data_IF_610133861473
#
_entry.id   IF_610133861473
#
_cell.length_a   1.000
_cell.length_b   1.000
_cell.length_c   1.000
_cell.angle_alpha   90.00
_cell.angle_beta   90.00
_cell.angle_gamma   90.00
#
_symmetry.space_group_name_H-M   'P 1'
#
loop_
_entity.id
_entity.type
_entity.pdbx_description
1 polymer ?
#
# COMPACT_ATOMS: atom_id res chain seq x y z
N UNK A 1 -60.45 -0.69 14.77
CA UNK A 1 -59.28 -0.54 14.13
C UNK A 1 -57.88 0.10 14.51
N UNK A 2 -57.06 -1.18 15.44
CA UNK A 2 -56.09 -1.19 16.23
C UNK A 2 -54.70 -1.03 15.44
N UNK A 3 -53.79 0.27 15.17
CA UNK A 3 -52.36 0.23 14.05
C UNK A 3 -51.94 -0.53 15.01
N UNK A 4 -51.29 -1.44 14.70
CA UNK A 4 -49.97 -2.29 15.10
C UNK A 4 -48.78 -1.40 15.15
N UNK A 5 -48.37 -0.52 15.72
CA UNK A 5 -46.93 -0.27 15.81
C UNK A 5 -46.12 -1.28 15.26
N UNK A 6 -45.46 -1.17 14.03
CA UNK A 6 -44.17 -2.28 13.46
C UNK A 6 -43.02 -1.38 14.07
N UNK A 7 -42.96 -2.15 14.58
CA UNK A 7 -41.65 -2.41 15.84
C UNK A 7 -40.26 -2.29 14.21
N UNK A 8 -39.42 -1.21 14.14
CA UNK A 8 -38.29 -1.22 13.35
C UNK A 8 -37.53 -2.53 14.21
N UNK A 9 -37.03 -3.42 13.27
CA UNK A 9 -35.76 -4.02 13.95
C UNK A 9 -34.48 -3.12 14.28
N UNK A 10 -34.42 -3.42 15.82
CA UNK A 10 -33.34 -3.40 16.50
C UNK A 10 -32.16 -3.50 15.54
N UNK A 11 -31.47 -2.68 14.81
CA UNK A 11 -30.60 -3.05 14.25
C UNK A 11 -29.48 -3.17 15.27
N UNK A 12 -28.57 -4.86 15.07
CA UNK A 12 -27.86 -5.53 16.07
C UNK A 12 -26.96 -4.25 16.12
N UNK A 13 -26.56 -3.78 16.70
CA UNK A 13 -25.19 -2.89 16.53
C UNK A 13 -24.06 -3.94 17.16
N UNK A 14 -23.66 -4.89 16.08
CA UNK A 14 -22.65 -5.55 16.20
C UNK A 14 -21.17 -4.44 16.95
N UNK A 15 -20.83 -5.51 18.00
CA UNK A 15 -19.72 -4.61 18.71
C UNK A 15 -18.52 -4.52 17.90
N UNK A 16 -17.93 -3.02 18.51
CA UNK A 16 -17.25 -2.57 17.59
C UNK A 16 -15.81 -3.80 17.55
N UNK A 17 -15.18 -4.18 16.36
CA UNK A 17 -13.80 -5.19 16.22
C UNK A 17 -13.11 -4.19 16.60
N UNK A 18 -11.91 -5.09 17.89
CA UNK A 18 -11.06 -4.25 18.38
C UNK A 18 -9.83 -4.65 17.27
N UNK A 19 -8.94 -3.24 17.35
CA UNK A 19 -7.60 -3.48 16.23
C UNK A 19 -6.71 -2.71 16.95
N UNK A 20 -5.61 -3.37 16.21
CA UNK A 20 -4.37 -2.88 16.28
C UNK A 20 -3.54 -1.36 15.61
N UNK A 21 -3.45 -0.38 16.07
CA UNK A 21 -2.87 0.67 15.42
C UNK A 21 -1.44 1.25 16.11
N UNK A 22 -0.91 0.70 14.38
CA UNK A 22 0.32 1.16 14.55
C UNK A 22 0.82 2.22 13.89
N UNK A 23 1.24 3.34 14.68
CA UNK A 23 1.82 4.95 14.26
C UNK A 23 3.09 4.74 13.39
N UNK A 24 3.39 4.36 12.00
CA UNK A 24 4.80 4.17 12.20
C UNK A 24 5.40 5.56 11.41
N UNK A 25 4.94 6.77 11.48
CA UNK A 25 5.22 8.22 11.05
C UNK A 25 4.12 8.96 11.26
N UNK A 26 4.14 10.48 11.50
CA UNK A 26 2.85 11.49 11.93
C UNK A 26 2.11 11.24 10.58
N UNK A 27 1.29 11.08 10.72
CA UNK A 27 0.06 11.12 9.80
C UNK A 27 -0.03 9.84 8.61
N UNK A 28 1.09 8.51 8.96
CA UNK A 28 0.58 7.36 8.17
C UNK A 28 0.50 5.96 9.36
N UNK A 29 -0.90 5.47 9.16
CA UNK A 29 -0.97 4.41 10.57
C UNK A 29 -1.01 2.82 9.51
N UNK A 30 -0.95 2.15 10.26
CA UNK A 30 -1.61 0.55 9.78
C UNK A 30 -2.46 0.13 11.08
N UNK A 31 -3.82 -0.14 10.71
CA UNK A 31 -4.48 -0.58 11.30
C UNK A 31 -4.76 -2.27 11.10
N UNK A 32 -4.30 -2.58 12.29
CA UNK A 32 -4.93 -4.03 11.85
C UNK A 32 -6.12 -5.22 12.78
N UNK A 33 -6.43 -5.98 11.81
CA UNK A 33 -7.98 -6.48 12.84
C UNK A 33 -7.97 -7.79 12.71
N UNK A 34 -8.29 -8.85 13.90
CA UNK A 34 -9.05 -9.67 13.00
C UNK A 34 -9.97 -10.05 12.04
N UNK A 35 -10.08 -10.36 10.90
CA UNK A 35 -10.82 -10.76 9.69
C UNK A 35 -12.19 -11.45 10.27
N UNK A 36 -13.58 -10.51 9.88
CA UNK A 36 -14.53 -11.01 10.21
C UNK A 36 -15.52 -12.25 8.99
N UNK A 37 -15.92 -13.49 9.86
CA UNK A 37 -16.25 -14.85 8.73
C UNK A 37 -16.76 -13.99 7.57
N UNK A 38 -17.65 -13.09 7.99
CA UNK A 38 -17.83 -12.21 6.76
C UNK A 38 -17.19 -12.06 5.23
N UNK A 39 -16.05 -12.00 5.94
CA UNK A 39 -14.78 -11.69 5.00
C UNK A 39 -14.87 -10.25 4.15
N UNK A 40 -15.17 -9.02 5.00
CA UNK A 40 -15.29 -7.73 4.43
C UNK A 40 -14.36 -7.00 3.77
N UNK A 41 -14.66 -6.78 2.77
CA UNK A 41 -13.64 -6.08 1.33
C UNK A 41 -14.02 -4.67 2.07
N UNK A 42 -12.45 -3.93 2.42
CA UNK A 42 -12.71 -2.34 2.38
C UNK A 42 -13.04 -1.81 1.00
N UNK A 43 -13.99 -0.69 1.24
CA UNK A 43 -13.63 0.26 0.06
C UNK A 43 -13.12 1.48 0.53
N UNK A 44 -13.73 2.12 1.60
CA UNK A 44 -13.21 3.31 1.86
C UNK A 44 -13.72 3.25 3.31
N UNK A 45 -12.93 4.66 4.04
CA UNK A 45 -13.28 5.04 5.80
C UNK A 45 -14.71 5.50 5.88
N UNK A 46 -15.70 5.68 5.93
CA UNK A 46 -16.81 6.04 6.33
C UNK A 46 -16.81 7.39 7.14
N UNK A 47 -16.13 6.94 8.41
CA UNK A 47 -16.04 7.87 9.52
C UNK A 47 -14.49 7.32 10.49
N UNK A 48 -14.30 8.60 10.91
CA UNK A 48 -14.60 9.82 10.73
C UNK A 48 -13.61 10.90 9.41
N UNK A 49 -14.36 11.78 9.33
CA UNK A 49 -13.76 12.60 8.15
C UNK A 49 -12.36 12.77 8.35
N UNK A 50 -11.93 13.41 7.05
CA UNK A 50 -10.39 12.99 7.47
C UNK A 50 -9.76 12.25 7.24
N UNK A 51 -9.89 10.90 7.60
CA UNK A 51 -9.12 9.84 7.44
C UNK A 51 -9.18 9.15 6.30
N UNK A 52 -8.24 8.83 5.40
CA UNK A 52 -7.96 8.19 4.01
C UNK A 52 -7.95 6.95 3.98
N UNK A 53 -8.21 6.01 3.68
CA UNK A 53 -7.88 4.46 3.31
C UNK A 53 -6.68 4.74 1.94
N UNK A 54 -5.57 4.08 2.04
CA UNK A 54 -4.74 4.38 1.10
C UNK A 54 -4.33 2.76 0.39
N UNK A 55 -4.43 2.04 1.21
CA UNK A 55 -4.77 0.15 0.73
C UNK A 55 -5.02 -0.65 1.77
N UNK A 56 -5.19 -1.70 1.43
CA UNK A 56 -5.42 -2.58 2.77
C UNK A 56 -5.05 -4.24 2.26
N UNK A 57 -4.79 -5.18 3.11
CA UNK A 57 -4.53 -6.49 2.80
C UNK A 57 -4.69 -7.53 3.57
N UNK A 58 -5.40 -8.70 3.18
CA UNK A 58 -5.70 -9.96 3.87
C UNK A 58 -4.75 -10.63 3.82
N UNK A 59 -4.35 -11.06 5.31
CA UNK A 59 -3.94 -12.17 6.04
C UNK A 59 -4.20 -13.64 6.50
N UNK A 60 -3.58 -14.35 6.75
CA UNK A 60 -3.81 -15.48 6.85
C UNK A 60 -4.84 -16.61 6.90
N UNK A 61 -4.80 -16.41 5.40
CA UNK A 61 -6.00 -17.02 4.67
C UNK A 61 -5.57 -18.49 4.60
N UNK A 62 -4.56 -19.05 4.83
CA UNK A 62 -4.24 -20.40 4.48
C UNK A 62 -4.97 -21.10 5.66
N UNK A 63 -4.77 -22.75 5.21
CA UNK A 63 -5.38 -23.72 6.62
C UNK A 63 -4.73 -23.48 7.46
N UNK A 64 -3.44 -23.22 7.43
CA UNK A 64 -2.55 -23.47 8.71
C UNK A 64 -1.76 -22.29 9.53
N UNK A 65 -2.65 -20.66 9.30
CA UNK A 65 -2.33 -19.70 9.59
C UNK A 65 -3.17 -20.08 11.09
N UNK A 66 -1.92 -19.84 12.07
CA UNK A 66 -1.76 -19.94 13.76
C UNK A 66 -3.23 -18.97 14.24
N UNK A 67 -2.76 -17.99 13.88
CA UNK A 67 -3.26 -16.64 14.32
C UNK A 67 -4.84 -16.36 13.95
N UNK A 68 -5.56 -17.04 12.79
CA UNK A 68 -6.49 -16.65 12.43
C UNK A 68 -6.49 -15.84 11.12
N UNK A 69 -7.28 -15.45 10.36
CA UNK A 69 -7.11 -14.36 9.04
C UNK A 69 -7.02 -13.00 10.09
N UNK A 70 -6.51 -12.37 9.15
CA UNK A 70 -6.56 -10.61 9.41
C UNK A 70 -6.84 -9.80 8.42
N UNK A 71 -6.83 -8.56 8.66
CA UNK A 71 -6.98 -7.43 7.43
C UNK A 71 -6.52 -6.34 8.15
N UNK A 72 -5.59 -5.82 7.13
CA UNK A 72 -4.63 -4.59 7.58
C UNK A 72 -5.02 -3.28 6.44
N UNK A 73 -5.39 -2.50 7.34
CA UNK A 73 -5.36 -1.09 6.31
C UNK A 73 -4.25 -0.03 6.26
N UNK A 74 -3.80 0.13 5.11
CA UNK A 74 -2.69 1.63 5.52
C UNK A 74 -3.83 2.84 5.03
N UNK A 75 -3.71 3.51 6.44
CA UNK A 75 -4.63 5.22 6.57
C UNK A 75 -3.67 5.78 6.90
N UNK A 76 -4.02 7.08 6.21
CA UNK A 76 -3.65 8.37 6.51
C UNK A 76 -4.89 9.57 6.64
N UNK A 77 -4.12 9.80 7.88
CA UNK A 77 -5.08 10.57 9.10
C UNK A 77 -4.30 11.64 9.93
N UNK A 78 -5.07 12.14 10.69
CA UNK A 78 -4.49 12.89 12.13
C UNK A 78 -5.27 12.15 13.01
N UNK A 79 -4.25 11.65 13.66
CA UNK A 79 -3.89 10.71 14.54
C UNK A 79 -4.92 11.02 15.67
N UNK A 80 -5.06 12.04 16.10
CA UNK A 80 -6.52 12.55 17.05
C UNK A 80 -7.36 12.02 16.41
N UNK A 81 -8.13 11.74 15.60
CA UNK A 81 -9.44 11.40 14.58
C UNK A 81 -8.74 9.62 14.35
N UNK A 82 -8.37 9.34 15.02
CA UNK A 82 -8.51 7.28 14.90
C UNK A 82 -8.86 7.50 16.26
N UNK A 83 -8.69 7.97 17.65
CA UNK A 83 -9.02 7.60 18.71
C UNK A 83 -10.32 7.41 19.16
N UNK A 84 -11.19 7.87 18.50
CA UNK A 84 -13.04 8.22 18.86
C UNK A 84 -13.14 6.55 18.02
N UNK A 85 -12.48 5.89 17.16
CA UNK A 85 -13.33 4.20 16.39
C UNK A 85 -12.73 5.03 14.71
N UNK A 86 -13.27 3.80 14.12
CA UNK A 86 -12.90 4.28 12.76
C UNK A 86 -14.34 3.48 11.96
N UNK A 87 -15.14 3.52 11.12
CA UNK A 87 -16.04 2.91 10.72
C UNK A 87 -15.38 2.56 8.75
N UNK A 88 -15.41 1.66 8.94
CA UNK A 88 -15.19 1.45 7.42
C UNK A 88 -16.00 0.55 6.63
N UNK A 89 -16.08 1.56 5.24
CA UNK A 89 -17.09 0.65 4.62
C UNK A 89 -16.79 -0.37 3.91
N UNK A 90 -17.56 -1.51 3.59
CA UNK A 90 -17.32 -2.55 2.91
C UNK A 90 -18.25 -3.06 1.86
N UNK A 91 -17.67 -3.84 1.09
CA UNK A 91 -19.21 -4.50 -0.06
C UNK A 91 -20.24 -5.10 1.05
N UNK A 92 -20.12 -5.42 2.39
CA UNK A 92 -21.45 -5.93 2.78
C UNK A 92 -22.33 -5.04 3.53
N UNK A 93 -21.37 -4.52 4.91
CA UNK A 93 -21.87 -3.65 6.02
C UNK A 93 -20.29 -2.85 6.31
N UNK A 94 -21.11 -1.81 6.86
CA UNK A 94 -20.17 -0.99 7.57
C UNK A 94 -19.61 -1.48 8.85
N UNK A 95 -18.34 -1.73 8.94
CA UNK A 95 -17.44 -2.27 10.53
C UNK A 95 -16.73 -1.04 11.19
N UNK A 96 -17.26 -1.14 12.04
CA UNK A 96 -17.19 -0.58 13.45
C UNK A 96 -15.59 -1.18 13.64
N UNK A 97 -14.29 -0.68 13.83
CA UNK A 97 -13.49 -0.49 14.37
C UNK A 97 -12.95 0.45 16.18
N UNK A 98 -12.44 -0.45 16.68
CA UNK A 98 -11.90 0.02 17.89
C UNK A 98 -10.52 0.39 18.08
N UNK A 99 -9.66 1.07 17.23
CA UNK A 99 -8.12 1.24 17.88
C UNK A 99 -7.71 1.03 18.79
N UNK A 100 -6.75 0.51 19.12
CA UNK A 100 -5.85 0.75 19.88
C UNK A 100 -4.56 0.68 19.87
N UNK A 101 -3.79 1.11 20.44
CA UNK A 101 -2.27 1.61 20.09
C UNK A 101 -1.43 0.20 19.99
N UNK A 102 -0.38 -0.08 19.09
CA UNK A 102 0.60 -1.45 19.17
C UNK A 102 1.83 -0.83 18.57
N UNK A 103 3.05 -1.45 19.27
CA UNK A 103 4.12 -1.30 19.00
C UNK A 103 4.70 -2.01 17.23
N UNK A 104 5.83 -1.19 16.91
CA UNK A 104 5.69 -1.80 15.48
C UNK A 104 6.20 -3.09 14.76
N UNK A 105 6.73 -3.80 15.85
CA UNK A 105 6.91 -5.11 15.67
C UNK A 105 5.87 -5.93 16.21
N UNK A 106 4.14 -5.63 16.47
CA UNK A 106 2.91 -6.39 16.40
C UNK A 106 3.13 -7.27 14.93
N UNK A 107 3.61 -6.70 13.97
CA UNK A 107 2.97 -7.62 12.91
C UNK A 107 3.94 -8.47 12.34
N UNK A 108 3.69 -9.91 11.76
CA UNK A 108 4.38 -11.03 11.13
C UNK A 108 5.09 -10.78 10.40
N UNK A 109 5.97 -11.55 10.33
CA UNK A 109 7.06 -11.53 8.74
C UNK A 109 5.77 -12.04 7.59
N UNK A 110 5.12 -12.40 7.42
CA UNK A 110 3.80 -12.66 6.80
C UNK A 110 3.06 -11.09 6.10
N UNK A 111 2.74 -10.67 7.52
CA UNK A 111 1.55 -9.33 7.61
C UNK A 111 2.64 -8.36 6.66
N UNK A 112 3.80 -8.25 7.00
CA UNK A 112 4.75 -7.02 6.28
C UNK A 112 5.05 -7.36 4.79
N UNK A 113 5.30 -8.69 4.36
CA UNK A 113 5.22 -9.13 2.71
C UNK A 113 3.83 -8.80 2.52
N UNK A 114 2.66 -9.12 2.84
CA UNK A 114 1.44 -8.31 2.21
C UNK A 114 1.41 -7.31 2.31
N UNK A 115 1.54 -6.44 3.30
CA UNK A 115 1.22 -4.94 3.44
C UNK A 115 2.24 -4.31 2.20
N UNK A 116 3.45 -5.03 2.16
CA UNK A 116 4.35 -4.33 1.26
C UNK A 116 3.81 -4.22 -0.31
N UNK A 117 3.22 -5.92 -0.66
CA UNK A 117 2.88 -6.12 -1.77
C UNK A 117 1.48 -4.96 -2.03
N UNK A 118 0.48 -4.79 -0.78
CA UNK A 118 -0.34 -3.57 -1.11
C UNK A 118 0.28 -2.10 -1.26
N UNK A 119 1.13 -1.88 -0.92
CA UNK A 119 1.65 -0.27 -0.65
C UNK A 119 1.81 -0.21 -1.62
N UNK A 120 3.25 -1.04 -2.97
CA UNK A 120 3.32 -1.04 -3.82
C UNK A 120 2.05 -1.13 -5.18
N UNK A 121 1.49 -1.36 -4.68
CA UNK A 121 0.00 -1.30 -5.34
C UNK A 121 -1.17 -0.20 -5.70
N UNK A 122 -0.86 0.77 -4.66
CA UNK A 122 -1.43 1.44 -4.09
C UNK A 122 -1.88 2.86 -4.89
N UNK A 123 -0.89 2.38 -6.03
CA UNK A 123 -0.99 3.33 -7.51
C UNK A 123 -0.47 4.81 -7.05
N UNK A 124 -0.59 6.14 -7.60
CA UNK A 124 0.26 7.66 -7.03
C UNK A 124 -0.03 8.47 -5.75
N UNK A 125 -1.24 7.66 -5.70
CA UNK A 125 -2.19 8.83 -4.34
C UNK A 125 -1.36 7.82 -3.00
N UNK A 126 -0.53 6.72 -2.81
CA UNK A 126 -0.06 5.81 -2.12
C UNK A 126 1.08 6.02 -1.74
N UNK A 127 2.26 7.30 -2.66
CA UNK A 127 3.28 7.05 -2.99
C UNK A 127 4.17 7.61 -1.57
N UNK A 128 3.71 8.65 -0.93
CA UNK A 128 3.59 9.56 0.40
C UNK A 128 3.43 8.51 1.20
N UNK A 129 2.27 8.04 1.30
CA UNK A 129 1.94 6.43 2.20
C UNK A 129 3.12 5.59 2.58
N UNK A 130 3.13 5.38 1.24
CA UNK A 130 4.74 4.04 0.99
C UNK A 130 5.53 4.50 2.03
N UNK A 131 6.14 5.82 1.54
CA UNK A 131 7.56 6.24 2.23
C UNK A 131 7.39 6.31 3.71
N UNK A 132 6.16 6.48 4.01
CA UNK A 132 6.23 7.08 5.71
C UNK A 132 5.86 5.19 6.26
N UNK A 133 5.06 4.96 5.66
CA UNK A 133 5.24 3.19 6.47
C UNK A 133 6.50 2.24 5.81
N UNK A 134 7.40 2.84 5.23
CA UNK A 134 8.34 1.91 4.29
C UNK A 134 9.06 0.92 5.07
N UNK A 135 9.76 2.10 6.61
CA UNK A 135 9.87 0.94 7.53
C UNK A 135 9.48 0.12 8.10
N UNK A 136 8.26 -0.36 8.32
CA UNK A 136 7.27 -1.63 8.69
C UNK A 136 7.92 -2.51 7.72
N UNK A 137 8.36 -2.23 6.36
CA UNK A 137 8.06 -3.93 4.96
C UNK A 137 9.24 -3.45 4.02
N UNK A 138 10.26 -2.47 4.50
CA UNK A 138 11.38 -2.65 4.12
C UNK A 138 12.29 -3.93 3.70
N UNK A 139 12.02 -4.58 4.43
CA UNK A 139 13.06 -6.24 4.40
C UNK A 139 12.17 -6.93 3.54
N UNK A 140 10.54 -6.94 3.52
CA UNK A 140 9.76 -7.24 2.56
C UNK A 140 9.90 -7.16 1.79
N UNK A 141 10.38 -5.41 0.81
CA UNK A 141 9.97 -4.98 -0.31
C UNK A 141 11.60 -5.26 -0.84
N UNK A 142 12.93 -5.43 0.20
CA UNK A 142 14.26 -6.16 -0.44
C UNK A 142 14.22 -7.31 -0.81
N UNK A 143 13.63 -7.96 -0.11
CA UNK A 143 13.19 -10.09 -0.54
C UNK A 143 12.61 -10.21 -1.71
N UNK A 144 11.72 -9.35 -2.70
CA UNK A 144 11.39 -9.65 -3.29
C UNK A 144 11.52 -10.04 -4.92
N UNK A 145 11.22 -11.26 -5.00
CA UNK A 145 11.71 -12.11 -6.59
C UNK A 145 11.87 -10.93 -7.84
N UNK A 146 13.03 -10.99 -8.14
CA UNK A 146 12.88 -10.24 -9.88
C UNK A 146 12.94 -11.42 -10.65
N UNK A 147 11.27 -11.28 -10.98
CA UNK A 147 11.40 -12.48 -12.99
C UNK A 147 12.59 -12.27 -13.80
N UNK A 148 13.03 -13.34 -14.28
CA UNK A 148 14.35 -13.31 -15.27
C UNK A 148 13.69 -12.68 -17.08
N UNK A 149 12.66 -12.31 -16.86
CA UNK A 149 12.09 -11.61 -18.13
C UNK A 149 11.54 -10.31 -17.59
N UNK A 150 12.05 -9.82 -16.48
CA UNK A 150 11.90 -8.25 -16.10
C UNK A 150 12.17 -7.44 -16.88
N UNK A 151 11.47 -6.28 -17.31
CA UNK A 151 12.17 -4.90 -17.98
C UNK A 151 13.12 -4.36 -17.32
N UNK A 152 13.95 -4.20 -18.48
CA UNK A 152 15.31 -3.01 -17.94
C UNK A 152 15.06 -1.73 -17.25
N UNK A 153 15.50 -1.42 -16.36
CA UNK A 153 16.14 0.32 -16.44
C UNK A 153 17.32 0.72 -16.76
N UNK A 154 17.53 1.53 -17.72
CA UNK A 154 18.72 1.70 -18.17
C UNK A 154 19.36 3.35 -18.23
N UNK A 155 19.98 3.91 -17.79
CA UNK A 155 20.65 5.04 -17.34
C UNK A 155 21.19 6.00 -18.82
N UNK A 156 20.31 7.00 -19.28
CA UNK A 156 20.36 7.94 -20.32
C UNK A 156 20.42 8.96 -20.18
N UNK A 157 21.19 9.76 -21.27
CA UNK A 157 21.15 10.89 -21.43
C UNK A 157 19.99 11.85 -21.10
N UNK A 158 19.85 12.28 -20.29
CA UNK A 158 18.58 13.25 -19.57
C UNK A 158 17.84 12.51 -18.85
N UNK A 159 17.72 11.23 -18.08
CA UNK A 159 16.79 10.35 -17.60
C UNK A 159 16.89 9.07 -17.33
N UNK A 160 16.03 8.48 -17.52
CA UNK A 160 16.09 6.60 -16.96
C UNK A 160 15.33 6.23 -18.32
N UNK A 161 15.46 5.26 -18.97
CA UNK A 161 14.99 4.72 -19.90
C UNK A 161 14.37 2.96 -18.95
N UNK A 162 13.10 2.98 -19.48
CA UNK A 162 12.75 1.65 -19.28
C UNK A 162 12.56 0.87 -20.23
N UNK A 163 12.34 -0.77 -20.28
CA UNK A 163 12.40 -1.13 -21.25
C UNK A 163 10.60 -1.79 -21.35
N UNK A 164 9.91 -1.63 -22.33
CA UNK A 164 8.74 -2.42 -22.44
C UNK A 164 7.54 -0.66 -22.98
N UNK A 165 6.41 -0.94 -22.83
CA UNK A 165 5.40 0.05 -23.50
C UNK A 165 4.71 0.10 -21.81
N UNK A 166 4.63 -0.47 -20.96
CA UNK A 166 3.52 -0.02 -20.00
C UNK A 166 4.06 1.13 -19.11
N UNK A 167 3.10 2.16 -18.73
CA UNK A 167 3.54 3.24 -17.99
C UNK A 167 3.93 3.71 -16.90
N UNK A 168 4.93 3.28 -16.01
CA UNK A 168 4.69 3.66 -14.77
C UNK A 168 4.43 4.75 -14.27
N UNK A 169 3.70 4.87 -13.26
CA UNK A 169 3.53 5.98 -12.42
C UNK A 169 4.81 6.59 -11.19
N UNK A 170 5.18 5.44 -10.90
CA UNK A 170 6.46 5.99 -9.96
C UNK A 170 7.30 5.05 -10.03
N UNK A 171 8.01 5.28 -9.12
CA UNK A 171 9.65 4.42 -9.32
C UNK A 171 10.24 4.33 -8.32
N UNK A 172 9.98 3.33 -7.23
CA UNK A 172 10.94 3.10 -6.43
C UNK A 172 12.63 2.72 -6.42
N UNK A 173 13.42 2.85 -6.15
CA UNK A 173 14.73 2.40 -6.24
C UNK A 173 15.54 2.97 -4.81
N UNK A 174 16.75 1.85 -4.43
CA UNK A 174 17.25 1.72 -3.55
C UNK A 174 18.61 2.21 -4.18
N UNK A 175 19.48 2.96 -3.45
CA UNK A 175 20.84 3.63 -4.19
C UNK A 175 21.49 3.39 -2.83
N UNK A 176 23.10 3.51 -2.48
CA UNK A 176 24.06 3.81 -1.47
C UNK A 176 23.29 4.75 -0.34
N UNK A 177 22.63 5.31 -0.27
CA UNK A 177 22.07 6.19 0.42
C UNK A 177 20.71 6.16 0.78
N UNK A 178 20.28 4.37 0.52
CA UNK A 178 19.16 3.93 1.22
C UNK A 178 18.04 3.96 -0.56
N UNK A 179 16.63 3.69 -0.21
CA UNK A 179 15.68 3.68 -0.61
C UNK A 179 15.24 5.28 -0.74
N UNK A 180 14.51 5.56 -2.33
CA UNK A 180 13.83 6.77 -2.55
C UNK A 180 12.79 6.25 -3.76
N UNK A 181 11.56 6.67 -3.71
CA UNK A 181 10.82 7.06 -4.72
C UNK A 181 10.64 8.30 -5.45
N UNK A 182 10.67 8.09 -6.67
CA UNK A 182 10.15 9.03 -7.74
C UNK A 182 8.91 9.22 -8.49
N UNK A 183 7.52 10.12 -8.22
CA UNK A 183 6.78 10.14 -9.55
C UNK A 183 7.39 10.51 -10.95
N UNK A 184 6.29 9.07 -11.46
CA UNK A 184 7.06 10.07 -13.07
C UNK A 184 6.21 10.93 -13.61
N UNK A 185 6.68 11.99 -13.93
CA UNK A 185 5.75 13.11 -14.53
C UNK A 185 5.60 13.66 -16.11
N UNK A 186 6.45 12.08 -16.95
CA UNK A 186 6.56 12.48 -17.99
C UNK A 186 7.09 11.02 -18.62
N UNK A 187 6.39 9.93 -19.83
CA UNK A 187 7.08 9.18 -19.96
C UNK A 187 7.07 9.20 -21.21
N UNK A 188 8.26 8.88 -22.35
CA UNK A 188 7.76 9.03 -23.80
C UNK A 188 8.00 8.04 -24.45
N UNK A 189 7.44 7.15 -25.07
CA UNK A 189 7.83 6.27 -26.09
C UNK A 189 8.38 6.45 -27.17
N UNK A 190 9.60 5.52 -27.36
CA UNK A 190 10.18 5.21 -28.23
C UNK A 190 10.38 3.46 -29.40
N UNK A 191 9.89 3.45 -30.30
CA UNK A 191 9.98 2.11 -31.14
C UNK A 191 11.00 2.16 -32.23
N UNK A 192 12.27 1.98 -32.26
CA UNK A 192 13.25 2.07 -32.29
C UNK A 192 13.83 0.75 -32.22
N UNK A 193 13.62 -0.24 -32.23
CA UNK A 193 13.49 -1.77 -31.88
C UNK A 193 12.61 -2.24 -30.83
N UNK A 194 13.31 -2.84 -29.93
CA UNK A 194 12.69 -2.83 -28.29
C UNK A 194 12.07 -1.79 -27.72
N UNK A 195 10.55 -2.08 -28.05
CA UNK A 195 10.06 -0.89 -27.10
C UNK A 195 10.43 -0.27 -26.01
N UNK A 196 10.79 1.02 -25.97
CA UNK A 196 11.53 1.75 -24.34
C UNK A 196 10.78 2.99 -24.43
N UNK A 197 10.54 3.39 -22.87
CA UNK A 197 10.09 4.87 -22.56
C UNK A 197 11.47 5.53 -21.66
N UNK A 198 11.80 7.04 -22.11
CA UNK A 198 12.24 7.94 -21.73
C UNK A 198 11.62 8.23 -20.46
N UNK A 199 11.89 8.34 -19.06
CA UNK A 199 11.14 8.62 -17.86
C UNK A 199 11.62 10.05 -17.29
N UNK A 200 10.80 10.88 -17.61
CA UNK A 200 11.14 12.51 -16.21
C UNK A 200 10.24 11.87 -14.83
N UNK A 201 11.58 12.32 -13.87
CA UNK A 201 11.17 11.81 -12.56
C UNK A 201 11.16 12.99 -11.65
N UNK A 202 9.99 13.14 -10.49
CA UNK A 202 9.67 14.37 -9.91
C UNK A 202 9.91 13.31 -8.19
N UNK A 203 10.96 14.22 -7.69
CA UNK A 203 11.16 13.38 -6.22
C UNK A 203 9.66 13.12 -5.07
N UNK A 204 9.22 12.15 -4.75
CA UNK A 204 8.91 12.09 -3.62
C UNK A 204 9.19 12.23 -2.55
N UNK A 205 10.35 11.18 -1.98
CA UNK A 205 10.91 11.07 -0.71
C UNK A 205 12.74 10.11 -1.37
N UNK A 206 13.36 10.11 0.02
CA UNK A 206 14.55 9.83 -0.47
C UNK A 206 15.19 10.69 -1.24
N UNK A 207 16.78 9.98 -1.11
CA UNK A 207 17.63 11.31 -2.28
C UNK A 207 17.32 10.76 -3.48
N UNK A 208 17.60 11.89 -4.62
CA UNK A 208 17.36 10.99 -5.90
C UNK A 208 18.96 10.49 -6.32
N UNK A 209 18.12 9.34 -7.69
CA UNK A 209 19.41 8.56 -7.39
C UNK A 209 20.22 9.15 -8.30
N UNK A 210 21.98 8.97 -8.18
CA UNK A 210 22.79 8.81 -9.03
C UNK A 210 23.57 8.09 -9.76
N UNK A 211 22.43 7.61 -10.93
CA UNK A 211 22.90 6.73 -11.73
C UNK A 211 22.00 5.42 -10.95
N UNK A 212 22.40 4.45 -11.93
CA UNK A 212 21.79 3.11 -11.92
C UNK A 212 21.20 2.59 -10.65
N UNK A 213 19.94 2.40 -9.54
CA UNK A 213 20.33 1.85 -9.02
C UNK A 213 20.45 0.58 -8.47
N UNK A 214 20.94 0.10 -7.15
CA UNK A 214 21.06 -1.42 -6.94
C UNK A 214 19.48 -2.00 -7.26
N UNK A 215 18.80 -1.17 -6.93
CA UNK A 215 17.43 -2.17 -7.13
C UNK A 215 16.35 -1.05 -7.50
N UNK A 216 15.50 -1.30 -8.51
CA UNK A 216 13.80 -0.96 -8.23
C UNK A 216 12.93 -1.32 -9.11
N UNK A 217 11.66 -0.99 -8.29
CA UNK A 217 10.34 -1.08 -9.53
C UNK A 217 9.38 -0.33 -10.02
N UNK A 218 9.02 -0.50 -10.85
CA UNK A 218 7.83 0.10 -11.56
C UNK A 218 6.73 0.10 -11.19
N UNK A 219 6.29 1.07 -10.31
CA UNK A 219 4.47 1.12 -9.69
C UNK A 219 3.49 1.47 -10.57
N UNK A 220 2.98 0.88 -11.11
CA UNK A 220 1.73 1.37 -11.59
C UNK A 220 0.35 1.23 -10.98
N UNK A 221 -1.06 1.80 -11.91
CA UNK A 221 -2.30 1.98 -10.75
C UNK A 221 -2.53 0.99 -9.89
N UNK A 222 -2.20 -0.48 -10.59
CA UNK A 222 -2.79 -1.21 -9.58
C UNK A 222 -1.81 -2.66 -9.50
N UNK A 223 -0.51 -2.57 -9.30
CA UNK A 223 0.52 -3.40 -9.55
C UNK A 223 1.51 -2.72 -9.51
N UNK A 224 2.55 -3.30 -9.32
CA UNK A 224 3.88 -3.40 -9.75
C UNK A 224 5.04 -4.20 -10.52
N UNK A 225 6.25 -3.79 -10.81
CA UNK A 225 7.19 -4.92 -11.68
C UNK A 225 8.50 -4.51 -10.97
N UNK A 226 9.01 -5.49 -10.26
CA UNK A 226 10.58 -5.38 -9.75
C UNK A 226 11.55 -5.55 -11.41
N UNK A 227 12.29 -4.14 -11.43
CA UNK A 227 13.11 -4.20 -12.93
C UNK A 227 14.49 -4.68 -12.44
N UNK A 228 14.70 -4.96 -13.43
CA UNK A 228 16.56 -5.28 -13.73
C UNK A 228 17.05 -4.21 -14.24
N UNK A 229 18.44 -3.98 -13.96
CA UNK A 229 19.62 -2.96 -14.18
C UNK A 229 20.24 -3.29 -15.65
N UNK A 230 20.06 -2.43 -16.48
CA UNK A 230 21.55 -2.88 -17.60
C UNK A 230 22.49 -1.61 -17.89
N UNK A 231 23.62 -2.02 -17.56
CA UNK A 231 24.84 -0.87 -18.36
C UNK A 231 24.91 -0.50 -19.79
N UNK A 232 24.33 0.52 -20.32
CA UNK A 232 24.89 0.86 -21.45
C UNK A 232 25.90 0.58 -22.01
#
# INVERSE_FOLDING_TARGET
MSGAAVSRPMREETAPVSGQLVEAAPGAYLLRFPLPPSLPIPLHVASPEGVRLVTWALAGLDADAADGPVCLLALEADGAALRGGVSVATHFRDLALRPEPAPADALSAAERALLARALLSAGTSGLGTLGALFGLVERSVAALPVADDAPDLADEAGGWSLGGTAIPLGLLFRTGAGWGCARVTRSALRFAGHPRQHLTLEPVWGAAPAGLPERSFALYAHGFTALTTRTS
#
